data_IF_331072147759
#
_entry.id   IF_331072147759
#
_cell.length_a   1.000
_cell.length_b   1.000
_cell.length_c   1.000
_cell.angle_alpha   90.00
_cell.angle_beta   90.00
_cell.angle_gamma   90.00
#
_symmetry.space_group_name_H-M   'P 1'
#
loop_
_entity.id
_entity.type
_entity.pdbx_description
1 polymer ?
#
# COMPACT_ATOMS: atom_id res chain seq x y z
N UNK A 1 -21.69 11.68 -3.18
CA UNK A 1 -22.28 11.08 -2.88
C UNK A 1 -21.52 9.69 -2.50
N UNK A 2 -21.56 9.49 -1.32
CA UNK A 2 -21.03 8.36 -0.58
C UNK A 2 -21.40 6.76 -1.18
N UNK A 3 -20.73 5.86 -0.97
CA UNK A 3 -21.23 4.60 -1.15
C UNK A 3 -21.56 3.87 0.37
N UNK A 4 -22.63 3.46 0.17
CA UNK A 4 -23.24 2.50 1.27
C UNK A 4 -22.25 1.03 1.33
N UNK A 5 -21.00 1.40 2.67
CA UNK A 5 -20.56 0.24 2.35
C UNK A 5 -20.88 -1.21 2.90
N UNK A 6 -22.09 -0.92 3.57
CA UNK A 6 -23.03 -2.64 3.95
C UNK A 6 -23.51 -2.83 2.96
N UNK A 7 -24.00 -2.19 1.72
CA UNK A 7 -24.81 -3.15 1.15
C UNK A 7 -23.11 -3.77 0.06
N UNK A 8 -22.40 -2.95 -0.23
CA UNK A 8 -21.61 -3.53 -0.84
C UNK A 8 -20.91 -5.03 0.06
N UNK A 9 -21.02 -4.84 1.02
CA UNK A 9 -20.46 -6.13 1.87
C UNK A 9 -21.23 -6.84 2.20
N UNK A 10 -22.46 -6.55 1.50
CA UNK A 10 -24.04 -7.70 1.55
C UNK A 10 -23.84 -8.43 0.41
N UNK A 11 -22.99 -7.78 -0.51
CA UNK A 11 -23.29 -8.67 -2.06
C UNK A 11 -21.82 -9.24 -2.30
N UNK A 12 -21.61 -10.23 -2.21
CA UNK A 12 -20.79 -11.68 -2.42
C UNK A 12 -19.43 -10.75 -2.25
N UNK A 13 -18.71 -11.17 -1.38
CA UNK A 13 -17.01 -11.05 -0.65
C UNK A 13 -16.44 -10.93 -1.87
N UNK A 14 -17.00 -10.27 -3.26
CA UNK A 14 -15.67 -9.97 -4.56
C UNK A 14 -14.84 -9.45 -4.27
N UNK A 15 -13.53 -9.52 -3.39
CA UNK A 15 -12.65 -8.15 -3.46
C UNK A 15 -11.73 -7.90 -4.45
N UNK A 16 -11.98 -6.83 -5.48
CA UNK A 16 -12.05 -6.73 -6.41
C UNK A 16 -10.21 -6.04 -6.28
N UNK A 17 -9.53 -7.25 -7.83
CA UNK A 17 -7.78 -6.49 -8.15
C UNK A 17 -8.24 -4.99 -8.56
N UNK A 18 -7.16 -3.94 -8.45
CA UNK A 18 -7.36 -2.64 -8.70
C UNK A 18 -5.75 -2.31 -9.46
N UNK A 19 -5.74 -1.27 -9.95
CA UNK A 19 -4.86 -0.70 -10.40
C UNK A 19 -4.38 0.38 -9.68
N UNK A 20 -4.53 0.07 -8.62
CA UNK A 20 -4.27 1.09 -7.57
C UNK A 20 -2.99 0.71 -6.56
N UNK A 21 -2.16 2.29 -6.41
CA UNK A 21 -1.55 2.24 -5.31
C UNK A 21 -1.93 2.79 -4.13
N UNK A 22 -2.03 2.11 -2.82
CA UNK A 22 -2.55 2.46 -1.49
C UNK A 22 -1.39 3.61 -0.84
N UNK A 23 -1.55 4.90 -1.05
CA UNK A 23 -0.74 5.77 0.33
C UNK A 23 -1.27 5.75 1.27
N UNK A 24 0.08 5.65 2.34
CA UNK A 24 -0.70 5.56 3.73
C UNK A 24 0.40 6.99 4.32
N UNK A 25 -0.45 7.56 4.48
CA UNK A 25 0.67 9.23 5.25
C UNK A 25 -0.50 9.81 5.94
N UNK A 26 0.01 10.00 7.24
CA UNK A 26 -0.70 11.36 7.68
C UNK A 26 -0.32 12.52 7.33
N UNK A 27 0.52 12.85 7.31
CA UNK A 27 1.16 14.32 6.51
C UNK A 27 0.36 14.67 5.54
N UNK A 28 0.26 15.96 5.44
CA UNK A 28 -1.14 16.14 4.34
C UNK A 28 0.51 16.66 3.20
N UNK A 29 1.34 17.19 3.50
CA UNK A 29 2.36 17.40 2.76
C UNK A 29 3.14 16.54 2.12
N UNK A 30 3.38 15.69 2.23
CA UNK A 30 3.86 14.39 2.31
C UNK A 30 3.22 13.29 1.57
N UNK A 31 1.89 13.43 1.82
CA UNK A 31 0.93 12.48 1.06
C UNK A 31 0.55 13.15 -0.24
N UNK A 32 0.61 14.67 -0.19
CA UNK A 32 0.16 15.22 -1.75
C UNK A 32 1.40 15.09 -2.35
N UNK A 33 2.47 15.10 -2.16
CA UNK A 33 3.52 14.67 -3.02
C UNK A 33 3.59 13.64 -3.86
N UNK A 34 3.76 12.59 -2.74
CA UNK A 34 3.40 11.51 -3.22
C UNK A 34 2.61 11.04 -4.22
N UNK A 35 1.61 11.28 -3.97
CA UNK A 35 0.24 11.08 -4.95
C UNK A 35 0.74 11.54 -5.96
N UNK A 36 0.25 12.70 -5.97
CA UNK A 36 1.36 13.78 -7.50
C UNK A 36 1.90 13.44 -8.03
N UNK A 37 3.14 13.05 -7.36
CA UNK A 37 4.43 11.92 -8.14
C UNK A 37 3.28 10.83 -8.80
N UNK A 38 3.08 9.93 -8.04
CA UNK A 38 2.92 8.87 -8.65
C UNK A 38 1.55 9.04 -10.44
N UNK A 39 0.67 9.93 -9.88
CA UNK A 39 -0.35 10.30 -10.99
C UNK A 39 0.58 10.75 -12.24
N UNK A 40 1.87 11.23 -12.21
CA UNK A 40 2.42 11.76 -13.02
C UNK A 40 3.16 11.20 -14.00
N UNK A 41 3.75 10.15 -13.44
CA UNK A 41 4.88 9.38 -13.70
C UNK A 41 4.90 7.88 -13.15
N UNK A 42 3.53 7.66 -13.30
CA UNK A 42 3.24 6.03 -13.58
C UNK A 42 1.80 6.03 -14.04
N UNK A 43 1.66 4.66 -14.38
CA UNK A 43 0.20 4.12 -14.75
C UNK A 43 -0.99 3.82 -13.90
N UNK A 44 -0.62 3.55 -12.62
CA UNK A 44 -0.93 3.56 -11.61
C UNK A 44 -1.88 4.65 -10.90
N UNK A 45 -2.84 3.58 -10.23
CA UNK A 45 -3.70 5.08 -9.77
C UNK A 45 -3.75 5.22 -8.07
N UNK A 46 -2.89 6.53 -7.89
CA UNK A 46 -2.49 6.16 -6.46
C UNK A 46 -4.30 6.82 -5.52
N UNK A 47 -4.02 6.26 -4.28
CA UNK A 47 -4.92 6.70 -3.45
C UNK A 47 -4.16 6.95 -2.39
N UNK A 48 -4.86 8.13 -1.61
CA UNK A 48 -4.50 8.75 -0.47
C UNK A 48 -4.80 8.63 0.61
N UNK A 49 -4.59 7.82 1.77
CA UNK A 49 -5.33 7.43 3.13
C UNK A 49 -4.12 7.30 4.18
N UNK A 50 -5.10 8.63 5.31
CA UNK A 50 -4.62 9.14 6.34
C UNK A 50 -4.41 8.81 7.49
N UNK A 51 -4.67 7.04 7.51
CA UNK A 51 -4.64 6.62 8.69
C UNK A 51 -5.02 4.88 8.75
N UNK A 52 -4.88 4.08 9.27
CA UNK A 52 -4.35 2.18 9.50
C UNK A 52 -6.02 2.11 9.00
N UNK A 53 -6.92 2.27 10.24
CA UNK A 53 -8.32 2.09 10.18
C UNK A 53 -8.76 2.29 9.18
N UNK A 54 -8.59 3.31 8.09
CA UNK A 54 -9.62 3.60 6.90
C UNK A 54 -9.02 2.16 5.86
N UNK A 55 -7.47 1.75 5.94
CA UNK A 55 -6.82 1.00 5.09
C UNK A 55 -7.93 -0.20 4.98
N UNK A 56 -7.51 -0.53 6.35
CA UNK A 56 -8.62 -2.11 7.12
C UNK A 56 -9.56 -1.93 6.22
N UNK A 57 -10.36 -0.85 6.26
CA UNK A 57 -11.97 -0.76 6.01
C UNK A 57 -11.91 -0.86 4.09
N UNK A 58 -10.95 -0.12 3.75
CA UNK A 58 -11.36 0.11 2.24
C UNK A 58 -10.71 -1.32 1.81
N UNK A 59 -9.90 -1.72 2.05
CA UNK A 59 -8.92 -3.61 1.79
C UNK A 59 -10.41 -4.64 1.77
N UNK A 60 -11.16 -4.14 2.11
CA UNK A 60 -12.70 -5.46 2.58
C UNK A 60 -13.10 -5.05 0.87
N UNK A 61 -12.93 -3.88 0.19
CA UNK A 61 -13.58 -3.96 -1.32
C UNK A 61 -12.74 -3.94 -2.71
N UNK A 62 -11.75 -3.60 -2.00
CA UNK A 62 -10.32 -3.08 -3.01
C UNK A 62 -9.24 -3.89 -2.74
N UNK A 63 -8.30 -4.51 -3.78
CA UNK A 63 -7.12 -4.95 -3.20
C UNK A 63 -5.84 -4.17 -3.96
N UNK A 64 -5.48 -3.36 -3.66
CA UNK A 64 -4.74 -2.57 -4.40
C UNK A 64 -3.22 -3.71 -4.98
N UNK A 65 -2.39 -3.24 -5.65
CA UNK A 65 -1.19 -3.34 -6.07
C UNK A 65 -0.56 -3.41 -5.44
N UNK A 66 -0.15 -2.64 -4.42
CA UNK A 66 0.99 -2.21 -3.35
C UNK A 66 0.49 -1.46 -2.61
N UNK A 67 0.87 -1.56 -1.35
CA UNK A 67 1.19 -0.91 -0.30
C UNK A 67 2.23 0.34 0.05
N UNK A 68 1.77 1.71 0.25
CA UNK A 68 2.94 2.70 0.28
C UNK A 68 2.67 2.97 1.39
N UNK A 69 3.72 2.88 2.57
CA UNK A 69 2.94 3.05 4.20
C UNK A 69 3.82 3.84 5.04
N UNK A 70 3.40 4.84 5.53
CA UNK A 70 4.75 5.14 6.59
C UNK A 70 4.31 4.58 7.91
N UNK A 71 6.07 4.58 8.24
CA UNK A 71 6.31 3.69 9.47
C UNK A 71 5.08 4.68 10.51
N UNK A 72 5.80 5.79 10.76
CA UNK A 72 4.74 7.09 11.88
C UNK A 72 3.49 7.00 10.60
N UNK A 73 2.21 6.51 11.62
CA UNK A 73 0.74 6.97 11.68
C UNK A 73 0.23 6.99 12.66
N UNK A 74 -0.66 7.82 12.32
CA UNK A 74 -1.83 7.93 14.26
C UNK A 74 -2.94 6.33 14.45
N UNK A 75 -2.23 6.07 15.80
CA UNK A 75 -2.98 5.30 16.58
C UNK A 75 -2.08 3.69 16.41
N UNK A 76 -1.93 3.54 15.13
CA UNK A 76 -0.69 2.54 15.13
C UNK A 76 0.58 2.58 14.08
N UNK A 77 1.57 2.40 14.24
CA UNK A 77 2.26 2.06 13.10
C UNK A 77 2.48 1.00 11.71
N UNK A 78 2.98 1.31 11.21
CA UNK A 78 3.79 0.96 9.65
C UNK A 78 3.09 -0.71 9.71
N UNK A 79 4.07 -1.19 10.36
CA UNK A 79 4.48 -2.23 10.72
C UNK A 79 3.08 -3.33 11.32
N UNK A 80 2.31 -2.34 12.31
CA UNK A 80 1.26 -2.71 13.05
C UNK A 80 -0.05 -2.67 11.96
N UNK A 81 -0.06 -1.79 11.18
CA UNK A 81 -1.08 -2.01 10.02
C UNK A 81 -0.45 -3.30 9.34
N UNK A 82 0.65 -3.30 8.67
CA UNK A 82 0.97 -4.61 7.92
C UNK A 82 0.35 -5.81 8.75
N UNK A 83 0.96 -5.84 10.13
CA UNK A 83 0.47 -7.31 10.41
C UNK A 83 -0.79 -7.66 10.53
N UNK A 84 -1.83 -6.31 10.33
CA UNK A 84 -3.32 -6.51 10.70
C UNK A 84 -4.06 -7.07 9.32
N UNK A 85 -3.26 -6.40 8.48
CA UNK A 85 -3.59 -6.67 6.61
C UNK A 85 -3.04 -8.16 6.45
N UNK A 86 -1.52 -8.93 6.30
CA UNK A 86 -1.69 -9.90 5.98
C UNK A 86 -1.68 -10.71 6.95
N UNK A 87 -2.81 -10.78 8.09
CA UNK A 87 -3.60 -11.78 8.71
C UNK A 87 -4.62 -12.07 7.89
N UNK A 88 -5.08 -11.48 6.87
CA UNK A 88 -6.17 -11.84 6.15
C UNK A 88 -5.57 -12.21 4.62
N UNK A 89 -5.87 -13.82 4.30
CA UNK A 89 -5.04 -14.32 3.30
C UNK A 89 -5.19 -13.78 2.20
N UNK A 90 -6.45 -13.12 1.85
CA UNK A 90 -6.37 -12.84 0.28
C UNK A 90 -5.49 -11.13 0.10
N UNK A 91 -4.47 -10.89 1.16
CA UNK A 91 -3.95 -9.66 1.12
C UNK A 91 -2.22 -10.02 1.12
N UNK A 92 -1.92 -11.21 1.64
CA UNK A 92 -1.05 -12.22 1.43
C UNK A 92 0.46 -11.55 0.29
N UNK A 93 -0.36 -11.46 -0.55
CA UNK A 93 0.49 -11.39 -2.04
C UNK A 93 0.43 -9.87 -2.40
N UNK A 94 0.18 -9.29 -1.20
CA UNK A 94 0.29 -7.72 -2.32
C UNK A 94 1.07 -7.34 -1.04
N UNK A 95 2.57 -6.41 -1.91
CA UNK A 95 3.44 -6.05 -1.53
C UNK A 95 3.79 -4.70 -0.86
N UNK A 96 4.29 -4.88 0.03
CA UNK A 96 4.05 -3.18 1.23
C UNK A 96 5.81 -3.10 1.47
N UNK A 97 6.09 -1.32 0.86
CA UNK A 97 7.05 -0.80 0.91
C UNK A 97 6.56 0.62 2.44
N UNK A 98 7.88 0.23 2.97
CA UNK A 98 7.86 0.99 4.61
C UNK A 98 8.96 1.95 4.24
N UNK A 99 8.46 3.22 4.61
CA UNK A 99 8.82 4.86 4.54
C UNK A 99 9.26 5.13 5.80
N UNK A 100 10.41 4.93 5.88
CA UNK A 100 10.95 5.93 7.23
C UNK A 100 11.75 6.76 7.23
N UNK A 101 12.08 7.93 7.90
CA UNK A 101 13.37 8.79 8.43
C UNK A 101 14.24 8.04 9.09
N UNK A 102 13.34 7.50 10.07
CA UNK A 102 14.25 6.76 11.04
C UNK A 102 14.41 5.19 11.18
N UNK A 103 15.09 4.62 9.61
CA UNK A 103 15.23 3.68 9.48
C UNK A 103 16.05 2.51 10.17
N UNK A 104 16.96 3.24 10.51
CA UNK A 104 18.23 2.32 11.58
C UNK A 104 17.72 1.70 12.27
N UNK A 105 16.64 2.10 12.93
CA UNK A 105 15.57 2.21 14.06
C UNK A 105 14.95 0.87 13.44
N UNK A 106 14.12 0.87 13.17
CA UNK A 106 13.08 0.18 12.10
C UNK A 106 13.74 -0.83 11.00
N UNK A 107 14.85 -1.03 10.37
CA UNK A 107 15.03 -1.63 9.54
C UNK A 107 14.85 -3.91 9.78
N UNK A 108 15.50 -3.84 10.84
CA UNK A 108 15.42 -5.37 11.33
C UNK A 108 14.08 -6.37 11.19
N UNK A 109 12.88 -4.99 11.95
CA UNK A 109 11.59 -5.63 11.95
C UNK A 109 11.29 -5.53 11.01
N UNK A 110 11.25 -4.72 10.01
CA UNK A 110 10.64 -4.53 8.64
C UNK A 110 11.24 -5.38 8.08
N UNK A 111 12.63 -5.89 7.98
CA UNK A 111 12.99 -6.88 6.66
C UNK A 111 12.28 -8.44 7.53
N UNK A 112 12.31 -8.41 8.89
CA UNK A 112 12.19 -9.76 9.23
C UNK A 112 10.38 -10.20 8.95
N UNK A 113 9.72 -9.26 8.69
CA UNK A 113 8.09 -9.48 8.01
C UNK A 113 8.77 -9.85 6.42
N UNK A 114 9.56 -9.60 5.81
CA UNK A 114 9.53 -9.58 4.41
C UNK A 114 8.81 -8.51 3.66
N UNK A 115 9.01 -7.46 4.43
CA UNK A 115 8.79 -5.78 3.71
C UNK A 115 9.94 -5.02 3.38
N UNK A 116 9.35 -4.50 2.23
CA UNK A 116 10.35 -3.08 1.77
C UNK A 116 11.01 -2.38 2.11
N UNK A 117 12.08 -1.79 2.89
CA UNK A 117 12.18 -0.61 3.40
C UNK A 117 12.51 0.39 2.60
N UNK A 118 12.25 1.42 2.70
CA UNK A 118 13.10 2.88 1.83
C UNK A 118 13.15 3.96 2.45
N UNK A 119 14.10 4.93 2.66
CA UNK A 119 14.70 5.78 3.45
C UNK A 119 14.52 7.00 3.11
N UNK A 120 13.56 7.59 4.31
CA UNK A 120 13.68 9.13 3.92
C UNK A 120 14.98 10.03 4.18
N UNK A 121 15.09 11.39 3.12
CA UNK A 121 14.75 11.26 1.65
C UNK A 121 15.07 10.43 0.71
N UNK A 122 14.34 10.30 0.08
CA UNK A 122 14.63 9.16 -1.06
C UNK A 122 14.89 10.10 -2.25
N UNK A 123 15.51 9.44 -3.57
CA UNK A 123 15.72 10.03 -4.72
C UNK A 123 14.35 9.41 -5.46
N UNK A 124 13.82 10.65 -6.12
CA UNK A 124 12.92 10.44 -7.10
C UNK A 124 12.82 9.41 -8.22
N UNK A 125 13.92 8.73 -8.50
CA UNK A 125 14.09 8.17 -9.95
C UNK A 125 14.44 6.83 -9.38
N UNK A 126 14.80 6.53 -8.14
CA UNK A 126 15.12 5.33 -7.29
C UNK A 126 13.45 4.88 -6.59
N UNK A 127 12.76 5.96 -6.08
CA UNK A 127 11.77 5.71 -5.44
C UNK A 127 10.99 4.73 -6.67
N UNK A 128 10.85 5.21 -8.04
CA UNK A 128 10.03 5.48 -9.49
C UNK A 128 10.39 3.87 -9.79
N UNK A 129 11.51 3.67 -9.82
CA UNK A 129 12.43 2.40 -10.21
C UNK A 129 11.48 0.98 -9.00
N UNK A 130 11.84 1.50 -7.98
CA UNK A 130 11.45 0.60 -7.07
C UNK A 130 10.22 -0.09 -7.08
N UNK A 131 9.36 1.36 -6.92
CA UNK A 131 7.71 0.97 -6.99
C UNK A 131 7.69 0.17 -8.32
N UNK A 132 7.84 0.60 -9.63
CA UNK A 132 8.04 -0.25 -11.33
C UNK A 132 8.14 -2.09 -10.43
N UNK A 133 9.53 -2.26 -10.22
CA UNK A 133 10.34 -3.55 -10.06
C UNK A 133 9.27 -4.16 -8.68
N UNK A 134 8.54 -3.90 -8.31
CA UNK A 134 8.06 -4.32 -6.69
C UNK A 134 6.42 -4.91 -7.65
N UNK A 135 5.99 -3.89 -8.32
CA UNK A 135 4.79 -4.17 -8.48
C UNK A 135 4.66 -5.78 -10.03
N UNK A 136 5.68 -5.36 -10.52
CA UNK A 136 6.45 -5.93 -11.56
C UNK A 136 6.45 -7.45 -11.03
N UNK A 137 6.92 -7.91 -9.68
CA UNK A 137 7.60 -8.99 -9.65
C UNK A 137 6.28 -9.86 -8.37
N UNK A 138 5.08 -9.29 -8.00
CA UNK A 138 3.95 -9.46 -7.38
C UNK A 138 3.47 -10.76 -8.39
N UNK A 139 3.83 -12.34 -7.74
CA UNK A 139 3.13 -13.47 -8.46
C UNK A 139 1.78 -13.53 -8.91
N UNK A 140 1.00 -12.93 -8.14
CA UNK A 140 -0.61 -12.86 -8.09
C UNK A 140 -0.72 -12.09 -9.54
N UNK A 141 -0.12 -11.10 -9.42
CA UNK A 141 -0.60 -10.19 -10.29
C UNK A 141 -0.11 -10.88 -11.65
N UNK A 142 1.19 -11.47 -12.26
CA UNK A 142 1.44 -11.76 -13.35
C UNK A 142 0.51 -13.10 -13.49
N UNK A 143 -0.32 -13.94 -12.79
CA UNK A 143 -0.76 -14.69 -12.45
C UNK A 143 -2.46 -14.22 -13.72
N UNK A 144 -3.08 -12.85 -12.64
CA UNK A 144 -4.09 -12.77 -13.41
C UNK A 144 -4.02 -11.94 -14.26
N UNK A 145 -3.17 -11.13 -15.01
CA UNK A 145 -3.25 -10.75 -16.41
C UNK A 145 -3.03 -12.05 -17.13
N UNK A 146 -2.42 -12.79 -16.77
CA UNK A 146 -1.93 -14.12 -18.18
C UNK A 146 -3.52 -14.89 -18.16
N UNK A 147 -4.02 -14.76 -17.14
CA UNK A 147 -5.96 -15.69 -17.22
C UNK A 147 -6.83 -14.67 -18.00
N UNK A 148 -6.56 -13.60 -18.14
CA UNK A 148 -7.44 -12.46 -18.82
C UNK A 148 -6.89 -12.16 -20.62
#
# INVERSE_FOLDING_TARGET
MGYDYQELAGRDEIIRNTNTIFIVEDDESNGSLLLELLLRETPYYPLLLRDGLHVLQLTQFIKPLLFLVDYYLPGMNGLELCDQLYAREELKDIPAIILSASMDEHIDEIQRRGLIAMRKPFDLDEFLVTIENVVAQAPQRQAWYQSS
#
